data_IF_814634038625
#
_entry.id   IF_814634038625
#
_cell.length_a   1.000
_cell.length_b   1.000
_cell.length_c   1.000
_cell.angle_alpha   90.00
_cell.angle_beta   90.00
_cell.angle_gamma   90.00
#
_symmetry.space_group_name_H-M   'P 1'
#
loop_
_entity.id
_entity.type
_entity.pdbx_description
1 polymer ?
#
# COMPACT_ATOMS: atom_id res chain seq x y z
N UNK A 1 3.92 -9.93 -13.37
CA UNK A 1 2.55 -9.45 -12.64
C UNK A 1 2.87 -7.87 -12.13
N UNK A 2 2.73 -7.50 -12.99
CA UNK A 2 3.59 -5.83 -12.79
C UNK A 2 3.50 -5.35 -11.18
N UNK A 3 4.91 -4.84 -11.46
CA UNK A 3 4.91 -3.38 -10.49
C UNK A 3 4.71 -2.30 -11.26
N UNK A 4 3.45 -2.19 -10.94
CA UNK A 4 2.49 -1.23 -11.04
C UNK A 4 3.41 0.11 -9.74
N UNK A 5 4.18 0.72 -10.41
CA UNK A 5 5.39 1.86 -10.08
C UNK A 5 4.40 2.74 -9.41
N UNK A 6 3.76 3.61 -8.54
CA UNK A 6 2.80 4.26 -8.00
C UNK A 6 3.11 5.57 -8.24
N UNK A 7 1.85 5.57 -9.16
CA UNK A 7 1.44 7.01 -9.86
C UNK A 7 1.38 8.23 -9.10
N UNK A 8 2.34 8.96 -8.83
CA UNK A 8 2.53 10.02 -7.87
C UNK A 8 1.52 11.01 -9.12
N UNK A 9 1.73 11.30 -9.89
CA UNK A 9 0.95 12.36 -10.48
C UNK A 9 -0.51 12.08 -10.32
N UNK A 10 -0.97 10.96 -11.15
CA UNK A 10 -2.71 10.37 -10.73
C UNK A 10 -2.96 10.67 -9.37
N UNK A 11 -1.91 10.10 -8.22
CA UNK A 11 -2.28 10.23 -6.76
C UNK A 11 -3.12 11.56 -6.67
N UNK A 12 -1.60 12.66 -6.71
CA UNK A 12 -2.56 14.03 -6.51
C UNK A 12 -3.14 14.93 -7.28
N UNK A 13 -3.86 14.18 -8.22
CA UNK A 13 -5.18 14.74 -9.23
C UNK A 13 -6.07 14.17 -8.51
N UNK A 14 -6.31 12.97 -7.98
CA UNK A 14 -7.09 12.27 -7.14
C UNK A 14 -6.81 12.89 -5.77
N UNK A 15 -6.43 12.99 -4.83
CA UNK A 15 -6.09 13.41 -3.71
C UNK A 15 -6.37 14.85 -3.48
N UNK A 16 -6.14 15.98 -4.77
CA UNK A 16 -6.47 17.40 -4.80
C UNK A 16 -8.28 17.17 -4.55
N UNK A 17 -8.73 16.56 -5.35
CA UNK A 17 -10.25 16.29 -5.84
C UNK A 17 -10.94 15.67 -4.39
N UNK A 18 -10.00 15.15 -3.96
CA UNK A 18 -11.15 14.26 -2.59
C UNK A 18 -10.91 15.44 -1.49
N UNK A 19 -9.96 16.62 -1.17
CA UNK A 19 -9.80 17.35 -0.53
C UNK A 19 -10.68 18.31 -0.84
N UNK A 20 -10.95 18.56 -1.85
CA UNK A 20 -11.98 19.30 -2.01
C UNK A 20 -12.89 19.34 -2.34
N UNK A 21 -13.80 18.48 -1.95
CA UNK A 21 -15.16 17.28 -1.86
C UNK A 21 -14.86 17.05 -0.11
N UNK A 22 -14.21 17.39 0.77
CA UNK A 22 -13.90 17.65 1.95
C UNK A 22 -13.80 16.02 2.57
N UNK A 23 -13.14 15.41 1.95
CA UNK A 23 -13.07 13.67 2.48
C UNK A 23 -12.01 14.10 3.52
N UNK A 24 -11.94 12.98 4.12
CA UNK A 24 -10.96 12.41 5.42
C UNK A 24 -9.82 12.38 4.48
N UNK A 25 -8.46 12.47 5.76
CA UNK A 25 -7.28 12.30 5.07
C UNK A 25 -6.78 11.29 4.90
N UNK A 26 -7.20 10.42 5.93
CA UNK A 26 -7.12 8.92 5.63
C UNK A 26 -8.28 8.16 6.16
N UNK A 27 -8.09 6.57 6.07
CA UNK A 27 -8.61 5.76 6.52
C UNK A 27 -9.73 5.00 4.93
N UNK A 28 -10.65 4.81 5.15
CA UNK A 28 -11.95 4.16 3.83
C UNK A 28 -12.13 5.01 3.24
N UNK A 29 -11.40 5.73 1.88
CA UNK A 29 -11.80 7.02 1.19
C UNK A 29 -11.04 7.65 0.97
N UNK A 30 -10.29 7.80 2.06
CA UNK A 30 -9.41 8.88 2.19
C UNK A 30 -8.11 9.20 1.55
N UNK A 31 -7.96 11.08 1.31
CA UNK A 31 -6.86 11.36 0.19
C UNK A 31 -5.91 10.98 0.38
N UNK A 32 -4.80 10.58 1.25
CA UNK A 32 -3.73 9.97 1.56
C UNK A 32 -3.89 8.66 1.42
N UNK A 33 -4.59 7.64 1.72
CA UNK A 33 -5.32 6.17 1.93
C UNK A 33 -4.25 5.54 0.85
N UNK A 34 -4.62 6.21 -0.35
CA UNK A 34 -3.50 5.14 -1.57
C UNK A 34 -2.19 5.22 -1.26
N UNK A 35 -1.40 6.39 -0.63
CA UNK A 35 -0.05 6.51 -0.80
C UNK A 35 0.24 5.63 0.66
N UNK A 36 -0.21 5.72 1.68
CA UNK A 36 -0.41 5.17 2.95
C UNK A 36 0.06 3.19 2.40
N UNK A 37 -1.26 2.89 2.24
CA UNK A 37 -1.48 1.65 1.62
C UNK A 37 -0.16 1.23 0.76
N UNK A 38 0.65 1.95 -0.74
CA UNK A 38 1.57 1.84 -1.02
C UNK A 38 2.92 1.79 -0.27
N UNK A 39 3.12 2.40 0.60
CA UNK A 39 4.40 2.65 1.46
C UNK A 39 4.08 1.29 2.31
N UNK A 40 3.44 0.57 3.22
CA UNK A 40 3.14 -0.55 3.29
C UNK A 40 3.32 -1.89 2.64
N UNK A 41 2.78 -1.65 1.43
CA UNK A 41 3.09 -3.01 0.56
C UNK A 41 4.59 -3.04 0.19
N UNK A 42 5.69 -1.73 -0.15
CA UNK A 42 6.62 -1.69 -0.23
C UNK A 42 7.60 -1.88 0.56
N UNK A 43 6.99 -1.44 2.11
CA UNK A 43 7.84 -2.33 3.21
C UNK A 43 7.55 -3.88 3.33
N UNK A 44 6.73 -4.04 3.24
CA UNK A 44 6.07 -5.37 3.37
C UNK A 44 6.92 -7.01 2.25
N UNK A 45 6.98 -6.24 0.99
CA UNK A 45 7.81 -6.90 -0.29
C UNK A 45 9.17 -6.46 0.42
N UNK A 46 9.42 -5.53 0.79
CA UNK A 46 11.28 -5.57 1.15
C UNK A 46 11.73 -6.64 2.50
N UNK A 47 10.67 -6.89 3.51
CA UNK A 47 10.30 -7.62 4.63
C UNK A 47 10.81 -9.17 3.53
N UNK A 48 9.97 -9.46 2.91
CA UNK A 48 9.56 -10.63 1.99
C UNK A 48 11.11 -10.88 1.33
N UNK A 49 11.70 -9.68 0.70
CA UNK A 49 12.98 -10.09 -0.28
C UNK A 49 14.11 -10.38 0.60
N UNK A 50 14.34 -9.82 1.99
CA UNK A 50 15.21 -10.18 2.92
C UNK A 50 15.50 -11.39 3.46
N UNK A 51 14.45 -11.78 3.71
CA UNK A 51 13.54 -12.87 4.22
C UNK A 51 14.02 -14.08 3.36
N UNK A 52 13.84 -13.74 2.01
CA UNK A 52 14.01 -14.84 0.44
C UNK A 52 15.68 -14.88 0.93
N UNK A 53 16.52 -14.03 0.87
CA UNK A 53 17.65 -14.22 0.93
C UNK A 53 18.89 -14.20 2.03
N UNK A 54 18.21 -14.50 3.28
CA UNK A 54 18.88 -15.08 4.14
C UNK A 54 18.57 -16.84 4.25
N UNK A 55 18.08 -17.65 3.54
CA UNK A 55 17.61 -18.81 3.46
C UNK A 55 18.62 -19.70 2.30
N UNK A 56 19.15 -20.55 3.25
CA UNK A 56 20.08 -21.69 2.67
C UNK A 56 18.79 -22.34 1.55
N UNK A 57 17.50 -22.62 2.27
CA UNK A 57 16.80 -23.90 0.86
C UNK A 57 16.14 -22.91 -0.07
N UNK A 58 15.56 -23.20 -1.28
CA UNK A 58 15.40 -22.82 -2.30
C UNK A 58 13.54 -22.20 -1.67
N UNK A 59 13.04 -21.09 -1.56
CA UNK A 59 11.57 -21.13 -1.17
C UNK A 59 11.26 -20.12 -2.18
N UNK A 60 10.02 -20.33 -2.77
CA UNK A 60 9.33 -19.51 -3.79
C UNK A 60 8.06 -18.60 -3.18
N UNK A 61 7.84 -17.02 -3.95
CA UNK A 61 6.68 -16.20 -3.85
C UNK A 61 5.66 -16.99 -4.24
N UNK A 62 4.47 -17.03 -3.14
CA UNK A 62 3.28 -17.63 -4.11
C UNK A 62 2.11 -16.77 -3.84
N UNK A 63 2.61 -15.61 -4.24
CA UNK A 63 1.47 -14.76 -4.85
C UNK A 63 1.37 -13.45 -3.71
N UNK A 64 0.10 -12.38 -3.47
CA UNK A 64 -0.12 -11.98 -2.56
C UNK A 64 -1.82 -11.92 -2.25
N UNK A 65 -1.99 -11.86 -0.90
CA UNK A 65 -3.27 -11.83 -0.15
C UNK A 65 -4.00 -10.69 -0.28
N UNK A 66 -4.98 -10.30 0.46
CA UNK A 66 -5.54 -8.70 0.35
C UNK A 66 -6.07 -8.81 2.21
N UNK A 67 -6.09 -8.02 3.05
CA UNK A 67 -6.18 -7.51 4.24
C UNK A 67 -6.55 -6.38 4.91
N UNK A 68 -7.76 -6.17 5.40
CA UNK A 68 -8.28 -5.22 5.66
C UNK A 68 -7.71 -5.02 7.30
N UNK A 69 -6.88 -3.95 7.47
CA UNK A 69 -6.02 -3.40 9.10
C UNK A 69 -7.25 -2.63 9.85
N UNK A 70 -7.46 -2.70 10.27
CA UNK A 70 -7.78 -1.27 11.28
C UNK A 70 -6.34 -0.23 12.04
N UNK A 71 -6.33 0.54 11.28
CA UNK A 71 -5.15 1.45 12.22
C UNK A 71 -5.70 2.83 12.81
N UNK A 72 -5.27 3.50 13.86
CA UNK A 72 -5.76 4.79 14.51
C UNK A 72 -6.14 5.81 13.73
N UNK A 73 -5.06 5.57 12.51
CA UNK A 73 -5.83 7.10 11.34
C UNK A 73 -7.05 6.35 10.28
N UNK A 74 -7.48 4.54 10.83
CA UNK A 74 -8.64 4.33 9.60
C UNK A 74 -7.94 2.99 9.33
N UNK A 75 -9.40 2.59 8.58
CA UNK A 75 -9.49 1.58 7.95
C UNK A 75 -8.60 1.47 6.50
N UNK A 76 -7.54 0.52 6.18
CA UNK A 76 -6.60 0.59 5.06
C UNK A 76 -7.06 -1.16 4.87
N UNK A 77 -6.92 -1.15 3.65
CA UNK A 77 -6.75 -3.07 2.66
C UNK A 77 -5.16 -2.49 1.85
N UNK A 78 -4.71 -3.29 2.31
CA UNK A 78 -3.77 -3.98 1.72
C UNK A 78 -3.15 -5.42 1.42
#
# INVERSE_FOLDING_TARGET
MENEEFDMEAFREEAIKKLQAGEGLLGEGGAFTPLLKSFLEQALDGELDAHLADKDEPNRKNGRGKKRIRTSLGEVEI
#
